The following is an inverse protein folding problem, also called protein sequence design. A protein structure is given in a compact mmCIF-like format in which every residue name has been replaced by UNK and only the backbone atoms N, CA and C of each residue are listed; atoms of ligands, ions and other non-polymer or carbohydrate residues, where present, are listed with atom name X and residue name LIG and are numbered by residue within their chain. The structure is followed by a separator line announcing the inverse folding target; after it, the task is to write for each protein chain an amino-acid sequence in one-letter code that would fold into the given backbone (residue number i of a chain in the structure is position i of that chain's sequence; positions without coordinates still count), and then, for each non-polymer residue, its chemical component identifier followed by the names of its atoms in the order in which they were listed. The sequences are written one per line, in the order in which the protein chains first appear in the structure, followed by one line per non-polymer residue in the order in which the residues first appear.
data_IF_342060725182
#
_entry.id   IF_342060725182
#
_cell.length_a   1.000
_cell.length_b   1.000
_cell.length_c   1.000
_cell.angle_alpha   90.00
_cell.angle_beta   90.00
_cell.angle_gamma   90.00
#
_symmetry.space_group_name_H-M   'P 1'
#
loop_
_entity.id
_entity.type
_entity.pdbx_description
1 polymer ?
#
# COMPACT_ATOMS: atom_id res chain seq x y z
N UNK A 1 19.10 34.88 -24.23
CA UNK A 1 19.04 34.63 -23.18
C UNK A 1 18.37 33.46 -22.50
N UNK A 2 16.88 33.10 -23.05
CA UNK A 2 15.68 32.30 -22.97
C UNK A 2 16.42 30.81 -23.90
N UNK A 3 16.89 31.29 -24.79
CA UNK A 3 17.77 30.33 -25.86
C UNK A 3 18.68 29.58 -25.22
N UNK A 4 19.74 30.32 -24.27
CA UNK A 4 20.73 29.32 -23.40
C UNK A 4 20.85 28.94 -21.84
N UNK A 5 19.58 29.20 -22.01
CA UNK A 5 19.03 28.55 -20.41
C UNK A 5 18.22 27.39 -20.74
N UNK A 6 17.84 27.19 -22.09
CA UNK A 6 16.88 25.84 -22.65
C UNK A 6 18.29 25.29 -23.22
N UNK A 7 19.19 25.48 -23.64
CA UNK A 7 20.74 24.69 -23.85
C UNK A 7 20.90 23.97 -23.02
N UNK A 8 21.40 24.55 -21.28
CA UNK A 8 21.93 24.51 -20.17
C UNK A 8 20.38 23.32 -19.67
N UNK A 9 19.82 23.38 -19.41
CA UNK A 9 18.20 22.62 -19.01
C UNK A 9 18.18 21.23 -19.98
N UNK A 10 18.58 21.00 -21.49
CA UNK A 10 18.31 19.61 -22.28
C UNK A 10 19.76 18.24 -21.59
N UNK A 11 20.72 18.98 -21.22
CA UNK A 11 21.31 17.71 -20.53
C UNK A 11 20.47 17.26 -19.11
N UNK A 12 20.52 18.70 -18.47
CA UNK A 12 19.47 17.82 -16.96
C UNK A 12 18.40 17.21 -17.23
N UNK A 13 17.38 17.50 -18.31
CA UNK A 13 16.03 17.03 -18.85
C UNK A 13 16.72 15.30 -19.21
N UNK A 14 17.88 15.09 -19.78
CA UNK A 14 18.42 13.79 -20.56
C UNK A 14 18.39 12.93 -19.67
N UNK A 15 19.43 13.89 -18.32
CA UNK A 15 19.90 12.85 -17.21
C UNK A 15 18.55 12.53 -16.14
N UNK A 16 17.27 13.31 -16.23
CA UNK A 16 16.21 13.24 -15.22
C UNK A 16 15.66 12.00 -15.82
N UNK A 17 15.37 12.33 -17.49
CA UNK A 17 14.09 11.46 -18.18
C UNK A 17 14.66 9.76 -17.61
N UNK A 18 15.80 9.29 -17.70
CA UNK A 18 16.04 8.04 -16.76
C UNK A 18 15.64 7.64 -15.78
N UNK A 19 16.10 8.49 -14.66
CA UNK A 19 15.72 8.62 -13.44
C UNK A 19 13.95 8.73 -13.24
N UNK A 20 13.20 9.16 -13.64
CA UNK A 20 11.90 9.14 -13.99
C UNK A 20 11.46 7.89 -14.34
N UNK A 21 11.67 7.08 -15.25
CA UNK A 21 11.91 5.83 -15.73
C UNK A 21 11.46 5.06 -15.21
N UNK A 22 13.21 5.22 -14.54
CA UNK A 22 13.24 4.23 -13.36
C UNK A 22 12.55 3.88 -11.90
N UNK A 23 12.17 5.43 -11.70
CA UNK A 23 11.10 5.93 -10.46
C UNK A 23 9.87 4.94 -10.72
N UNK A 24 9.28 5.15 -12.04
CA UNK A 24 7.74 4.48 -12.27
C UNK A 24 8.69 3.47 -12.38
N UNK A 25 8.99 2.74 -13.19
CA UNK A 25 9.19 1.32 -12.52
C UNK A 25 9.23 0.57 -11.10
N UNK A 26 10.28 1.35 -10.98
CA UNK A 26 10.12 0.49 -9.15
C UNK A 26 8.95 1.13 -8.66
N UNK A 27 8.00 2.04 -8.47
CA UNK A 27 6.73 2.10 -8.32
C UNK A 27 5.77 1.14 -8.80
N UNK A 28 5.72 0.74 -9.88
CA UNK A 28 4.97 -0.28 -10.43
C UNK A 28 5.40 -1.22 -9.66
N UNK A 29 6.45 -2.04 -9.43
CA UNK A 29 7.11 -3.09 -9.25
C UNK A 29 6.82 -2.91 -7.84
N UNK A 30 6.83 -2.04 -6.97
CA UNK A 30 6.79 -2.25 -4.96
C UNK A 30 4.82 -2.24 -5.23
N UNK A 31 4.09 -1.62 -6.12
CA UNK A 31 2.46 -1.81 -6.14
C UNK A 31 2.17 -2.88 -6.32
N UNK A 32 2.88 -3.94 -7.29
CA UNK A 32 2.65 -5.30 -7.58
C UNK A 32 2.63 -6.13 -6.57
N UNK A 33 3.95 -5.86 -5.83
CA UNK A 33 4.64 -6.85 -4.77
C UNK A 33 3.66 -6.46 -3.15
N UNK A 34 3.12 -5.04 -3.02
CA UNK A 34 2.22 -5.14 -1.97
C UNK A 34 0.86 -5.59 -2.18
N UNK A 35 0.45 -5.39 -3.49
CA UNK A 35 -1.05 -6.53 -3.59
C UNK A 35 -0.70 -7.40 -3.78
N UNK A 36 0.55 -8.50 -3.86
CA UNK A 36 0.63 -9.88 -3.59
C UNK A 36 0.68 -9.79 -2.14
N UNK A 37 1.26 -9.12 -1.63
CA UNK A 37 1.35 -9.43 -0.04
C UNK A 37 0.14 -9.45 0.70
N UNK A 38 -0.82 -8.16 0.57
CA UNK A 38 -1.85 -7.90 0.87
C UNK A 38 -2.54 -9.09 0.61
N UNK A 39 -2.76 -10.01 -0.55
CA UNK A 39 -3.55 -11.15 -0.91
C UNK A 39 -3.47 -12.52 0.14
N UNK A 40 -1.94 -12.39 0.44
CA UNK A 40 -1.49 -13.84 0.92
C UNK A 40 -1.72 -13.40 2.86
N UNK A 41 -1.97 -12.32 3.00
CA UNK A 41 -2.35 -11.98 4.60
C UNK A 41 -3.53 -12.03 4.55
N UNK A 42 -4.47 -11.43 3.60
CA UNK A 42 -5.87 -12.12 3.30
C UNK A 42 -6.16 -13.45 3.57
N UNK A 43 -5.42 -14.26 2.69
CA UNK A 43 -5.75 -15.89 2.62
C UNK A 43 -5.31 -16.64 3.92
N UNK A 44 -4.12 -15.65 4.62
CA UNK A 44 -3.78 -16.46 6.45
C UNK A 44 -5.27 -16.22 6.62
N UNK A 45 -5.47 -15.20 7.46
CA UNK A 45 -6.49 -14.81 7.84
C UNK A 45 -7.70 -15.55 8.17
N UNK A 46 -8.20 -15.74 6.56
CA UNK A 46 -9.29 -16.55 6.26
C UNK A 46 -8.98 -17.87 6.65
N UNK A 47 -7.66 -18.54 6.90
CA UNK A 47 -7.19 -19.70 7.25
C UNK A 47 -7.49 -20.12 8.68
N UNK A 48 -7.41 -18.61 9.18
CA UNK A 48 -6.69 -18.31 10.64
C UNK A 48 -8.71 -18.59 11.43
N UNK A 49 -9.61 -17.68 10.27
CA UNK A 49 -10.92 -17.61 10.71
C UNK A 49 -11.42 -19.36 10.92
N UNK A 50 -11.46 -19.85 9.81
CA UNK A 50 -11.91 -21.39 9.61
C UNK A 50 -11.35 -22.56 10.58
N UNK A 51 -9.82 -22.37 10.63
CA UNK A 51 -9.64 -22.84 12.53
C UNK A 51 -10.46 -22.05 13.46
N UNK A 52 -10.68 -21.14 13.57
CA UNK A 52 -11.61 -20.77 14.64
C UNK A 52 -12.41 -20.96 14.57
N UNK A 53 -13.14 -20.75 13.99
CA UNK A 53 -14.71 -21.95 13.86
C UNK A 53 -14.88 -23.06 13.95
N UNK A 54 -13.56 -24.23 13.54
CA UNK A 54 -13.14 -25.44 13.90
C UNK A 54 -13.16 -25.61 15.62
N UNK A 55 -12.25 -24.32 16.32
CA UNK A 55 -11.82 -24.59 17.66
C UNK A 55 -12.92 -24.58 18.55
N UNK A 56 -14.29 -23.63 17.94
CA UNK A 56 -15.87 -23.43 18.32
C UNK A 56 -15.97 -24.47 18.67
N UNK A 57 -16.00 -25.33 18.11
CA UNK A 57 -17.19 -26.56 17.71
C UNK A 57 -16.56 -27.56 18.42
N UNK A 58 -15.17 -27.56 18.92
CA UNK A 58 -14.57 -28.92 19.40
C UNK A 58 -14.30 -28.01 21.09
N UNK A 59 -14.70 -27.15 21.07
CA UNK A 59 -14.85 -26.55 22.67
C UNK A 59 -13.42 -26.57 23.03
N UNK A 60 -12.16 -26.46 22.55
CA UNK A 60 -10.85 -26.04 23.16
C UNK A 60 -10.58 -24.71 23.51
N UNK A 61 -10.63 -24.24 24.60
CA UNK A 61 -10.59 -22.54 24.78
C UNK A 61 -8.83 -22.12 24.75
N UNK A 62 -8.07 -23.57 24.71
CA UNK A 62 -6.69 -23.21 24.83
C UNK A 62 -6.26 -22.72 23.55
N UNK A 63 -6.98 -22.84 22.71
CA UNK A 63 -7.01 -23.00 20.81
C UNK A 63 -7.36 -21.57 20.40
N UNK A 64 -8.80 -21.60 20.71
CA UNK A 64 -9.71 -21.09 20.77
C UNK A 64 -9.07 -19.29 21.01
N UNK A 65 -8.25 -18.92 22.23
CA UNK A 65 -7.39 -17.96 22.61
C UNK A 65 -6.40 -17.44 21.43
N UNK A 66 -5.43 -18.87 21.10
CA UNK A 66 -4.67 -18.61 20.08
C UNK A 66 -5.22 -17.78 19.05
N UNK A 67 -5.74 -19.02 18.18
CA UNK A 67 -6.32 -18.40 17.15
C UNK A 67 -7.11 -16.69 16.82
N UNK A 68 -7.69 -16.14 18.08
CA UNK A 68 -8.05 -14.70 18.19
C UNK A 68 -7.19 -14.14 18.04
N UNK A 69 -5.92 -14.56 18.94
CA UNK A 69 -5.14 -13.25 19.05
C UNK A 69 -3.82 -13.20 17.64
N UNK A 70 -3.72 -14.21 16.80
CA UNK A 70 -3.00 -14.62 15.23
C UNK A 70 -4.14 -13.52 14.39
N UNK A 71 -6.20 -13.55 14.57
CA UNK A 71 -6.55 -13.16 14.02
C UNK A 71 -6.57 -11.83 14.39
N UNK A 72 -6.33 -11.19 15.47
CA UNK A 72 -6.51 -10.02 15.92
C UNK A 72 -5.19 -9.13 14.94
N UNK A 73 -4.13 -9.57 15.07
CA UNK A 73 -2.96 -9.32 14.53
C UNK A 73 -2.63 -9.28 12.66
N UNK A 74 -3.56 -10.29 12.66
CA UNK A 74 -3.56 -10.12 10.94
C UNK A 74 -4.61 -9.11 10.05
N UNK A 75 -5.31 -8.71 11.49
CA UNK A 75 -6.20 -7.29 10.97
C UNK A 75 -5.97 -6.31 11.18
N UNK A 76 -4.85 -5.85 12.23
CA UNK A 76 -4.48 -4.97 12.63
C UNK A 76 -3.32 -4.62 11.39
N UNK A 77 -2.50 -5.59 10.82
CA UNK A 77 -1.46 -5.03 9.74
C UNK A 77 -2.43 -4.67 8.53
N UNK A 78 -3.74 -5.25 7.92
CA UNK A 78 -4.69 -4.69 7.13
C UNK A 78 -5.01 -3.32 7.58
N UNK A 79 -5.49 -2.92 8.59
CA UNK A 79 -5.71 -1.71 8.50
C UNK A 79 -4.66 -0.76 8.60
N UNK A 80 -3.39 -1.27 9.30
CA UNK A 80 -2.39 -0.21 8.91
C UNK A 80 -2.37 0.27 7.45
N UNK A 81 -2.16 -0.58 6.50
CA UNK A 81 -2.57 -0.48 5.14
C UNK A 81 -2.92 0.06 4.62
N UNK A 82 -4.24 0.19 5.56
CA UNK A 82 -5.49 1.04 4.93
C UNK A 82 -5.36 2.95 5.21
N UNK A 83 -3.87 3.19 5.85
CA UNK A 83 -3.78 4.72 6.56
C UNK A 83 -3.16 5.48 5.48
N UNK A 84 -2.30 4.21 4.60
CA UNK A 84 -1.71 5.51 3.38
C UNK A 84 -2.75 5.62 2.17
N UNK A 85 -3.94 4.98 1.96
CA UNK A 85 -4.95 5.16 0.80
C UNK A 85 -5.50 6.12 1.40
N UNK A 86 -6.27 6.33 3.11
CA UNK A 86 -7.18 7.14 3.17
C UNK A 86 -6.10 9.01 3.08
N UNK A 87 -5.26 8.78 3.80
CA UNK A 87 -4.55 9.78 3.20
C UNK A 87 -4.23 10.27 1.95
N UNK A 88 -3.80 9.20 0.72
CA UNK A 88 -3.74 9.24 -0.42
C UNK A 88 -5.03 10.21 -1.28
N UNK A 89 -5.93 9.98 -0.53
CA UNK A 89 -7.25 10.20 -1.20
C UNK A 89 -7.90 11.56 -0.54
N UNK A 90 -7.19 11.61 0.67
CA UNK A 90 -7.81 13.01 1.57
C UNK A 90 -6.84 14.26 0.73
N UNK A 91 -5.41 13.76 0.10
CA UNK A 91 -4.02 14.41 -0.22
C UNK A 91 -4.84 14.80 -1.93
N UNK A 92 -5.32 14.15 -2.57
CA UNK A 92 -6.22 14.42 -4.09
C UNK A 92 -7.41 15.49 -3.65
N UNK A 93 -8.26 15.25 -2.40
CA UNK A 93 -8.93 15.96 -2.30
C UNK A 93 -8.79 17.52 -1.72
N UNK A 94 -7.71 17.45 -1.10
CA UNK A 94 -7.40 18.94 -0.83
C UNK A 94 -6.65 19.66 -2.15
N UNK A 95 -5.62 18.46 -3.14
CA UNK A 95 -4.67 19.18 -4.49
C UNK A 95 -6.11 19.47 -5.21
N UNK A 96 -7.32 19.23 -5.39
CA UNK A 96 -8.46 19.09 -5.98
C UNK A 96 -9.17 20.18 -5.33
N UNK A 97 -9.28 20.65 -4.32
CA UNK A 97 -9.97 22.03 -3.97
C UNK A 97 -9.40 23.31 -3.99
N UNK A 98 -7.64 23.26 -3.90
CA UNK A 98 -6.98 23.92 -3.88
C UNK A 98 -6.29 24.51 -5.79
N UNK A 99 -6.51 23.27 -5.99
CA UNK A 99 -6.91 24.05 -7.56
C UNK A 99 -7.63 24.60 -8.26
N UNK A 100 -8.81 24.44 -7.76
CA UNK A 100 -9.92 25.59 -8.20
C UNK A 100 -9.95 26.50 -7.38
N UNK A 101 -9.15 26.58 -6.93
CA UNK A 101 -9.03 28.00 -6.16
C UNK A 101 -8.11 28.93 -7.04
N UNK A 102 -6.96 28.23 -8.07
CA UNK A 102 -5.90 29.06 -8.81
C UNK A 102 -6.84 28.56 -10.40
#
# INVERSE_FOLDING_TARGET
MKLLGNLLLIPMKILLFPLIIFIICFSILTSVLAFAGKFVLGFINLIILLGLVGSLYYGNSKVIAAFILLFSIGVLSLIIDLIPITLNKLSNSLINTLGFWF
#
